data_IF_901361644193
#
_entry.id   IF_901361644193
#
_cell.length_a   1.000
_cell.length_b   1.000
_cell.length_c   1.000
_cell.angle_alpha   90.00
_cell.angle_beta   90.00
_cell.angle_gamma   90.00
#
_symmetry.space_group_name_H-M   'P 1'
#
loop_
_entity.id
_entity.type
_entity.pdbx_description
1 polymer ?
#
# COMPACT_ATOMS: atom_id res chain seq x y z
N UNK A 1 32.90 -54.48 4.35
CA UNK A 1 32.85 -53.70 5.43
C UNK A 1 33.45 -52.99 6.20
N UNK A 2 33.23 -51.43 6.61
CA UNK A 2 33.86 -50.10 6.70
C UNK A 2 33.66 -50.25 8.41
N UNK A 3 34.58 -49.69 9.06
CA UNK A 3 35.09 -49.89 10.00
C UNK A 3 34.35 -48.68 11.12
N UNK A 4 33.70 -49.20 12.10
CA UNK A 4 33.10 -48.26 13.29
C UNK A 4 34.13 -47.69 13.83
N UNK A 5 34.61 -46.30 14.21
CA UNK A 5 34.94 -45.41 15.24
C UNK A 5 33.50 -45.19 16.03
N UNK A 6 33.78 -45.66 17.50
CA UNK A 6 32.54 -45.49 18.40
C UNK A 6 33.22 -43.42 18.99
N UNK A 7 32.36 -42.62 18.60
CA UNK A 7 32.30 -41.84 19.89
C UNK A 7 32.76 -39.83 19.53
N UNK A 8 31.84 -39.82 18.18
CA UNK A 8 31.16 -38.53 17.73
C UNK A 8 29.98 -38.26 18.23
N UNK A 9 28.92 -38.14 19.28
CA UNK A 9 27.77 -37.39 19.19
C UNK A 9 28.05 -35.67 18.80
N UNK A 10 27.39 -35.76 17.92
CA UNK A 10 27.28 -34.39 17.31
C UNK A 10 25.56 -33.98 17.81
N UNK A 11 25.95 -33.13 18.85
CA UNK A 11 24.37 -32.90 19.64
C UNK A 11 24.08 -31.53 18.75
N UNK A 12 24.86 -30.62 18.35
CA UNK A 12 25.01 -28.85 18.05
C UNK A 12 23.84 -28.95 16.40
N UNK A 13 24.23 -29.85 15.86
CA UNK A 13 23.54 -29.87 14.52
C UNK A 13 21.98 -29.72 14.71
N UNK A 14 21.70 -30.53 15.22
CA UNK A 14 20.06 -30.76 15.19
C UNK A 14 19.14 -29.63 15.83
N UNK A 15 19.33 -29.09 17.18
CA UNK A 15 18.53 -28.44 17.69
C UNK A 15 18.30 -27.05 16.92
N UNK A 16 19.12 -26.59 16.22
CA UNK A 16 18.51 -25.32 15.17
C UNK A 16 17.63 -25.85 14.26
N UNK A 17 18.05 -26.78 13.65
CA UNK A 17 17.04 -27.35 12.55
C UNK A 17 15.81 -27.53 13.38
N UNK A 18 15.54 -28.44 14.38
CA UNK A 18 14.08 -29.08 15.05
C UNK A 18 13.48 -27.34 15.26
N UNK A 19 13.95 -26.58 15.83
CA UNK A 19 13.26 -24.97 15.94
C UNK A 19 13.09 -24.42 14.80
N UNK A 20 13.91 -24.47 13.87
CA UNK A 20 13.81 -23.83 12.29
C UNK A 20 12.20 -24.55 12.03
N UNK A 21 12.32 -25.89 11.73
CA UNK A 21 11.06 -26.76 11.25
C UNK A 21 9.76 -26.27 12.17
N UNK A 22 9.82 -26.22 13.07
CA UNK A 22 8.88 -25.87 14.13
C UNK A 22 8.24 -24.20 14.27
N UNK A 23 9.18 -23.13 13.93
CA UNK A 23 8.77 -22.02 13.89
C UNK A 23 8.43 -21.44 12.58
N UNK A 24 9.15 -21.87 11.57
CA UNK A 24 8.93 -21.02 10.43
C UNK A 24 7.72 -21.43 9.90
N UNK A 25 7.15 -20.05 9.24
CA UNK A 25 5.68 -20.28 8.78
C UNK A 25 4.47 -20.00 10.49
N UNK A 26 5.15 -20.19 11.22
CA UNK A 26 3.75 -19.84 12.48
C UNK A 26 4.38 -17.88 12.73
N UNK A 27 3.15 -17.78 13.63
CA UNK A 27 3.06 -16.55 14.26
C UNK A 27 3.03 -17.23 15.71
N UNK A 28 3.79 -15.68 16.62
CA UNK A 28 3.71 -16.17 17.60
C UNK A 28 2.85 -15.67 18.68
N UNK A 29 2.01 -16.39 19.37
CA UNK A 29 0.91 -15.90 20.39
C UNK A 29 1.41 -16.52 21.84
N UNK A 30 0.17 -15.70 22.36
CA UNK A 30 0.53 -15.48 24.44
C UNK A 30 -0.54 -16.78 24.79
N UNK A 31 -1.26 -17.17 24.10
CA UNK A 31 -2.41 -18.37 24.35
C UNK A 31 -2.13 -20.05 24.00
N UNK A 32 -2.06 -20.18 23.05
CA UNK A 32 -1.86 -21.65 22.20
C UNK A 32 -1.27 -21.82 20.84
N UNK A 33 -0.53 -22.82 21.20
CA UNK A 33 0.25 -23.44 19.52
C UNK A 33 -0.96 -24.41 18.60
N UNK A 34 -0.97 -23.89 17.42
CA UNK A 34 -1.66 -24.52 16.54
C UNK A 34 -1.02 -24.34 15.02
N UNK A 35 -1.43 -24.85 13.61
CA UNK A 35 -0.77 -25.03 12.84
C UNK A 35 -0.04 -23.75 12.55
N UNK A 36 -1.26 -22.61 12.57
CA UNK A 36 -0.90 -21.36 11.99
C UNK A 36 0.45 -20.46 13.58
N UNK A 37 0.03 -20.76 14.36
CA UNK A 37 0.57 -19.87 15.52
C UNK A 37 1.34 -20.84 16.81
N UNK A 38 2.16 -20.36 17.19
CA UNK A 38 3.06 -20.93 17.96
C UNK A 38 3.44 -20.44 19.23
N UNK A 39 2.91 -20.85 20.88
CA UNK A 39 2.77 -20.35 21.82
C UNK A 39 4.16 -19.82 22.52
N UNK A 40 4.81 -19.17 22.89
CA UNK A 40 5.77 -18.21 23.56
C UNK A 40 6.00 -19.04 24.75
N UNK A 41 5.57 -19.66 25.45
CA UNK A 41 5.92 -20.30 26.61
C UNK A 41 5.93 -21.95 26.27
N UNK A 42 5.86 -22.16 24.98
CA UNK A 42 6.33 -23.14 24.45
C UNK A 42 8.22 -23.20 23.81
N UNK A 43 8.88 -21.91 23.95
CA UNK A 43 10.00 -21.35 23.63
C UNK A 43 10.70 -22.10 24.78
N UNK A 44 12.57 -22.26 24.47
CA UNK A 44 13.60 -22.75 25.40
C UNK A 44 13.20 -21.54 25.95
N UNK A 45 13.82 -21.97 27.96
CA UNK A 45 14.30 -21.12 28.90
C UNK A 45 15.04 -19.77 28.17
N UNK A 46 16.06 -20.25 27.76
CA UNK A 46 17.03 -19.07 27.18
C UNK A 46 16.49 -18.61 25.22
N UNK A 47 15.25 -17.47 25.67
CA UNK A 47 15.58 -17.44 24.06
C UNK A 47 15.33 -16.21 24.28
N UNK A 48 15.30 -15.25 23.00
CA UNK A 48 15.50 -13.83 22.58
C UNK A 48 14.66 -13.77 21.26
N UNK A 49 13.17 -13.10 21.72
CA UNK A 49 12.57 -12.48 20.05
C UNK A 49 13.01 -11.50 19.80
N UNK A 50 13.54 -11.16 18.59
CA UNK A 50 13.73 -10.01 18.09
C UNK A 50 13.00 -9.60 16.72
N UNK A 51 12.35 -8.07 17.35
CA UNK A 51 11.32 -7.65 15.98
C UNK A 51 12.28 -7.34 15.19
N UNK A 52 11.74 -6.86 13.82
CA UNK A 52 12.56 -6.44 13.07
C UNK A 52 12.89 -4.19 13.20
N UNK A 53 14.27 -4.39 13.27
CA UNK A 53 14.52 -2.76 13.40
C UNK A 53 14.63 -2.61 15.12
N UNK A 54 14.89 -3.46 15.56
CA UNK A 54 15.18 -3.73 17.17
C UNK A 54 16.57 -4.01 17.30
N UNK A 55 17.36 -2.61 17.98
CA UNK A 55 18.97 -2.68 18.40
C UNK A 55 19.25 -3.91 19.15
N UNK A 56 19.98 -4.67 18.18
CA UNK A 56 20.15 -5.40 19.18
C UNK A 56 21.60 -5.99 19.49
N UNK A 57 22.59 -6.04 20.51
CA UNK A 57 24.03 -6.59 21.02
C UNK A 57 24.39 -7.41 20.24
N UNK A 58 25.76 -7.38 19.70
CA UNK A 58 25.85 -8.42 19.24
C UNK A 58 27.08 -9.46 20.28
N UNK A 59 25.82 -9.79 21.27
CA UNK A 59 26.78 -11.19 22.31
C UNK A 59 26.51 -12.49 21.96
N UNK A 60 27.27 -13.05 21.73
CA UNK A 60 27.45 -14.43 21.58
C UNK A 60 27.11 -15.21 22.89
N UNK A 61 25.60 -16.29 22.65
CA UNK A 61 25.60 -16.97 23.56
C UNK A 61 24.83 -18.21 23.23
N UNK A 62 25.94 -19.34 23.30
CA UNK A 62 25.08 -20.86 22.75
C UNK A 62 23.99 -21.59 23.19
N UNK A 63 23.78 -20.82 24.34
CA UNK A 63 22.45 -21.81 25.00
C UNK A 63 20.88 -20.81 24.54
N UNK A 64 21.37 -19.66 23.96
CA UNK A 64 19.90 -18.65 23.59
C UNK A 64 19.88 -19.19 22.36
N UNK A 65 18.54 -19.70 22.05
CA UNK A 65 17.60 -19.26 20.87
C UNK A 65 17.39 -17.72 20.35
N UNK A 66 18.09 -17.49 19.44
CA UNK A 66 17.31 -15.97 18.72
C UNK A 66 16.48 -16.40 17.92
N UNK A 67 15.06 -15.60 18.22
CA UNK A 67 13.64 -16.07 17.09
C UNK A 67 13.58 -14.94 16.48
N UNK A 68 13.68 -14.74 14.76
CA UNK A 68 13.54 -13.63 14.50
C UNK A 68 12.14 -13.38 14.02
N UNK A 69 11.50 -12.25 14.32
CA UNK A 69 10.33 -12.38 13.77
C UNK A 69 10.25 -11.33 11.97
N UNK A 70 9.43 -12.15 11.25
CA UNK A 70 9.39 -11.62 10.02
C UNK A 70 8.39 -10.21 9.98
N UNK A 71 8.61 -9.09 9.08
CA UNK A 71 7.72 -7.63 9.11
C UNK A 71 6.20 -8.36 8.96
N UNK A 72 5.42 -8.89 9.82
CA UNK A 72 4.21 -9.34 9.94
C UNK A 72 3.90 -7.60 9.84
N UNK A 73 2.23 -7.57 9.40
CA UNK A 73 1.69 -6.66 9.39
C UNK A 73 0.74 -6.00 10.98
N UNK A 74 0.95 -4.97 11.25
CA UNK A 74 0.10 -4.91 12.31
C UNK A 74 -1.29 -4.62 12.58
N UNK A 75 -1.59 -5.45 13.14
CA UNK A 75 -3.03 -5.15 13.20
C UNK A 75 -3.93 -4.05 13.92
N UNK A 76 -4.60 -3.18 13.13
CA UNK A 76 -4.89 -1.83 13.55
C UNK A 76 -6.55 -1.69 14.74
N UNK A 77 -6.24 -0.98 15.51
CA UNK A 77 -7.10 -0.84 16.32
C UNK A 77 -8.73 -0.65 15.68
N UNK A 78 -10.00 -1.24 16.61
CA UNK A 78 -10.74 -0.69 15.63
C UNK A 78 -11.03 0.48 15.58
N UNK A 79 -10.85 1.35 16.21
CA UNK A 79 -11.07 2.97 16.71
C UNK A 79 -10.26 3.60 15.43
N UNK A 80 -8.99 3.00 15.20
CA UNK A 80 -8.19 3.96 13.86
C UNK A 80 -8.96 3.17 12.71
N UNK A 81 -9.14 2.02 12.65
CA UNK A 81 -9.51 1.85 11.08
C UNK A 81 -11.33 2.36 11.30
N UNK A 82 -11.92 2.76 11.87
CA UNK A 82 -13.00 3.88 11.57
C UNK A 82 -12.40 5.15 11.37
N UNK A 83 -11.82 6.03 12.25
CA UNK A 83 -10.99 6.70 11.35
C UNK A 83 -10.60 6.97 9.97
N UNK A 84 -9.82 5.13 9.48
CA UNK A 84 -9.62 5.67 8.32
C UNK A 84 -10.64 5.62 7.44
N UNK A 85 -11.47 4.80 7.66
CA UNK A 85 -12.73 4.66 6.55
C UNK A 85 -13.65 6.03 6.55
N UNK A 86 -13.33 6.59 8.06
CA UNK A 86 -14.45 8.61 7.41
C UNK A 86 -12.89 9.15 6.81
N UNK A 87 -11.66 8.99 6.92
CA UNK A 87 -10.76 9.75 6.13
C UNK A 87 -11.42 9.32 4.72
N UNK A 88 -11.35 8.17 4.39
CA UNK A 88 -11.31 8.11 2.92
C UNK A 88 -12.87 8.09 2.50
N UNK A 89 -13.71 8.24 2.92
CA UNK A 89 -15.14 8.40 2.36
C UNK A 89 -15.18 10.06 2.37
N UNK A 90 -13.77 10.59 3.17
CA UNK A 90 -14.47 12.31 2.97
C UNK A 90 -12.93 12.55 1.51
N UNK A 91 -12.40 12.42 1.47
CA UNK A 91 -11.40 12.21 0.01
C UNK A 91 -11.80 11.69 -0.77
N UNK A 92 -12.81 10.55 -0.88
CA UNK A 92 -13.01 9.64 -2.01
C UNK A 92 -14.94 9.72 -1.85
N UNK A 93 -15.83 10.68 -2.23
CA UNK A 93 -16.66 10.53 -1.97
C UNK A 93 -17.38 9.49 -2.80
N UNK A 94 -17.17 8.83 -4.26
CA UNK A 94 -17.37 8.29 -5.06
C UNK A 94 -16.99 6.66 -4.70
N UNK A 95 -16.47 6.66 -3.42
CA UNK A 95 -15.79 5.36 -2.87
C UNK A 95 -16.84 4.65 -2.18
N UNK A 96 -17.78 5.67 -1.25
CA UNK A 96 -19.09 5.47 -0.34
C UNK A 96 -20.12 4.33 -0.50
N UNK A 97 -20.56 4.13 -2.05
CA UNK A 97 -21.01 2.73 -2.64
C UNK A 97 -20.48 1.38 -2.34
N UNK A 98 -19.27 1.50 -2.16
CA UNK A 98 -17.87 0.16 -2.14
C UNK A 98 -17.07 -0.08 -1.11
N UNK A 99 -17.43 1.00 -0.11
CA UNK A 99 -16.45 0.82 0.71
C UNK A 99 -16.79 -0.09 1.88
N UNK A 100 -17.98 -0.94 2.35
CA UNK A 100 -18.63 -2.00 2.86
C UNK A 100 -18.04 -3.24 1.83
N UNK A 101 -17.53 -3.38 0.32
CA UNK A 101 -16.95 -4.19 -0.03
C UNK A 101 -15.25 -4.19 0.13
N UNK A 102 -14.91 -3.13 -0.13
CA UNK A 102 -13.45 -2.83 0.34
C UNK A 102 -12.98 -2.87 1.74
N UNK A 103 -13.76 -2.31 2.76
CA UNK A 103 -12.99 -2.06 4.25
C UNK A 103 -14.70 -2.08 5.16
N UNK A 104 -14.86 -3.90 5.35
CA UNK A 104 -15.98 -4.32 6.02
C UNK A 104 -15.60 -3.74 7.53
N UNK A 105 -17.04 -3.23 8.09
CA UNK A 105 -16.51 -2.48 9.27
C UNK A 105 -16.44 -3.61 10.35
N UNK A 106 -16.33 -5.07 10.36
CA UNK A 106 -15.63 -6.12 11.35
C UNK A 106 -14.39 -6.48 10.63
N UNK A 107 -13.99 -5.91 9.57
CA UNK A 107 -12.92 -6.64 8.77
C UNK A 107 -11.52 -6.61 9.78
N UNK A 108 -10.10 -7.24 10.05
CA UNK A 108 -9.35 -7.22 10.39
C UNK A 108 -8.46 -6.42 9.68
N UNK A 109 -8.11 -4.82 9.54
CA UNK A 109 -7.40 -4.40 8.60
C UNK A 109 -6.07 -4.50 9.46
N UNK A 110 -4.97 -4.74 8.77
CA UNK A 110 -3.79 -4.99 9.00
C UNK A 110 -2.53 -3.78 8.23
N UNK A 111 -2.00 -2.79 9.36
CA UNK A 111 -0.80 -2.04 9.14
C UNK A 111 0.59 -2.13 8.70
N UNK A 112 1.30 -2.17 7.45
CA UNK A 112 3.10 -2.98 7.21
C UNK A 112 3.71 -1.09 7.23
N UNK A 113 4.35 -0.92 7.91
CA UNK A 113 5.47 0.00 7.50
C UNK A 113 6.63 -0.35 6.75
N UNK A 114 6.70 0.77 5.86
CA UNK A 114 7.51 0.35 4.60
C UNK A 114 8.60 1.10 5.06
N UNK A 115 9.97 0.65 4.62
CA UNK A 115 11.20 1.16 4.40
C UNK A 115 11.14 3.44 4.25
N UNK A 116 10.13 3.60 3.37
CA UNK A 116 10.25 5.24 2.57
C UNK A 116 9.00 5.80 3.42
N UNK A 117 8.77 5.71 4.72
CA UNK A 117 7.96 6.10 6.08
C UNK A 117 6.85 6.24 5.08
N UNK A 118 6.43 4.95 4.53
CA UNK A 118 4.93 4.78 4.09
C UNK A 118 4.37 3.83 5.10
N UNK A 119 3.46 3.51 5.27
CA UNK A 119 2.29 2.95 5.83
C UNK A 119 1.55 2.04 4.89
N UNK A 120 1.75 0.82 4.43
CA UNK A 120 0.53 0.14 3.84
C UNK A 120 -0.93 -0.36 4.76
N UNK A 121 -1.66 -0.07 3.99
CA UNK A 121 -2.96 -1.12 4.85
C UNK A 121 -3.61 -2.00 3.84
N UNK A 122 -3.28 -2.95 4.64
CA UNK A 122 -3.75 -4.73 4.22
C UNK A 122 -4.76 -5.33 4.62
N UNK A 123 -5.42 -6.37 3.58
CA UNK A 123 -7.07 -6.42 4.42
C UNK A 123 -6.95 -8.23 3.57
N UNK A 124 -6.81 -8.80 4.34
CA UNK A 124 -6.77 -10.20 3.91
C UNK A 124 -5.81 -10.46 2.63
N UNK A 125 -4.57 -10.00 3.16
CA UNK A 125 -3.39 -10.35 2.19
C UNK A 125 -3.82 -9.52 0.93
N UNK A 126 -4.92 -8.52 0.59
CA UNK A 126 -4.84 -7.32 -0.55
C UNK A 126 -4.34 -6.03 0.16
N UNK A 127 -3.54 -5.36 -0.36
CA UNK A 127 -3.29 -4.02 -0.09
C UNK A 127 -4.71 -3.07 -1.15
N UNK A 128 -4.81 -2.22 0.21
CA UNK A 128 -5.97 -1.21 -0.22
C UNK A 128 -5.11 -0.06 -0.55
N UNK A 129 -4.79 0.99 0.50
CA UNK A 129 -4.59 2.12 0.85
C UNK A 129 -2.85 2.22 1.35
N UNK A 130 -2.30 3.59 1.26
CA UNK A 130 -0.54 3.44 1.67
C UNK A 130 -0.84 5.04 1.84
N UNK A 131 -0.19 5.53 3.15
CA UNK A 131 -0.40 6.76 3.85
C UNK A 131 1.30 6.92 3.81
N UNK A 132 1.52 8.58 3.10
CA UNK A 132 2.99 8.80 3.09
C UNK A 132 2.91 9.92 4.17
N UNK A 133 4.01 9.68 5.08
CA UNK A 133 4.09 10.95 6.16
C UNK A 133 4.42 11.73 5.35
N UNK A 134 3.64 12.94 6.17
CA UNK A 134 3.47 14.26 6.11
C UNK A 134 2.15 14.80 5.30
N UNK A 135 1.87 13.64 4.27
CA UNK A 135 0.40 13.43 3.87
C UNK A 135 -0.67 13.26 4.47
N UNK A 136 -1.77 14.18 4.33
CA UNK A 136 -2.83 14.05 4.94
C UNK A 136 -4.33 12.76 4.69
N UNK A 137 -3.92 13.32 3.51
CA UNK A 137 -4.68 11.98 2.35
C UNK A 137 -4.23 10.83 2.12
N UNK A 138 -4.91 9.48 2.79
CA UNK A 138 -4.55 8.47 1.90
C UNK A 138 -4.42 7.90 0.33
N UNK A 139 -3.43 7.27 -0.30
CA UNK A 139 -3.46 7.20 -1.39
C UNK A 139 -3.63 5.27 -1.87
N UNK A 140 -4.86 5.55 -2.25
CA UNK A 140 -5.18 4.05 -3.09
C UNK A 140 -4.18 3.06 -3.63
N UNK A 141 -3.98 2.07 -3.73
CA UNK A 141 -2.89 1.18 -3.70
C UNK A 141 -3.58 0.79 -5.23
N UNK A 142 -2.74 0.96 -6.76
CA UNK A 142 -3.20 0.46 -8.02
C UNK A 142 -3.72 -0.51 -8.40
N UNK A 143 -3.79 -1.10 -7.37
CA UNK A 143 -4.76 -2.99 -7.79
C UNK A 143 -6.03 -2.79 -7.15
N UNK A 144 -6.47 -1.98 -6.18
CA UNK A 144 -7.87 -1.15 -5.64
C UNK A 144 -8.22 -0.10 -6.99
N UNK A 145 -7.49 0.53 -7.48
CA UNK A 145 -8.18 1.61 -8.11
C UNK A 145 -8.19 0.83 -9.31
N UNK A 146 -7.55 -0.28 -10.10
CA UNK A 146 -8.08 -0.94 -11.31
C UNK A 146 -9.66 -1.73 -11.10
N UNK A 147 -9.75 -2.34 -9.48
CA UNK A 147 -11.07 -2.70 -9.39
C UNK A 147 -12.10 -1.81 -8.95
N UNK A 148 -11.82 -0.52 -9.00
CA UNK A 148 -13.11 0.49 -8.78
C UNK A 148 -12.65 1.52 -9.82
N UNK A 149 -12.27 1.66 -10.70
CA UNK A 149 -11.55 2.62 -11.59
C UNK A 149 -12.34 4.37 -11.52
N UNK A 150 -13.65 3.98 -11.22
CA UNK A 150 -14.51 5.35 -11.01
C UNK A 150 -14.66 5.74 -9.77
N UNK A 151 -14.13 5.30 -8.79
CA UNK A 151 -14.39 5.76 -7.44
C UNK A 151 -13.09 6.92 -7.23
N UNK A 152 -12.50 6.63 -8.30
CA UNK A 152 -11.05 8.09 -7.49
C UNK A 152 -10.50 8.59 -8.68
N UNK A 153 -10.34 10.09 -8.43
CA UNK A 153 -10.15 11.25 -9.42
C UNK A 153 -8.76 10.78 -10.38
N UNK A 154 -8.71 11.30 -11.23
CA UNK A 154 -7.89 11.27 -12.58
C UNK A 154 -8.34 11.84 -13.49
N UNK A 155 -6.32 11.82 -13.94
CA UNK A 155 -5.89 12.62 -14.89
C UNK A 155 -5.63 11.42 -16.02
N UNK A 156 -5.74 12.04 -17.69
CA UNK A 156 -4.78 11.53 -18.68
C UNK A 156 -4.00 11.94 -18.70
N UNK A 157 -2.65 10.97 -19.49
CA UNK A 157 -1.53 11.54 -19.90
C UNK A 157 -1.70 11.05 -21.46
N UNK A 158 -0.55 11.80 -21.99
CA UNK A 158 -0.29 11.59 -23.71
C UNK A 158 0.57 10.11 -24.16
N UNK A 159 0.24 9.53 -24.91
CA UNK A 159 1.26 8.47 -25.05
C UNK A 159 2.65 8.77 -25.12
N UNK A 160 3.31 9.63 -25.34
CA UNK A 160 4.89 10.03 -24.73
C UNK A 160 5.08 9.87 -23.84
N UNK A 161 4.22 10.32 -22.53
CA UNK A 161 4.56 10.34 -20.96
C UNK A 161 4.51 9.25 -20.40
N UNK A 162 3.61 7.96 -21.13
CA UNK A 162 3.21 6.77 -20.40
C UNK A 162 4.50 6.10 -20.37
N UNK A 163 5.64 5.88 -20.69
CA UNK A 163 7.06 5.52 -20.40
C UNK A 163 7.43 6.02 -19.10
N UNK A 164 7.66 7.21 -19.32
CA UNK A 164 8.46 7.61 -18.30
C UNK A 164 8.02 7.76 -17.11
N UNK A 165 6.33 7.93 -16.89
CA UNK A 165 5.34 7.38 -15.67
C UNK A 165 6.00 5.82 -15.22
N UNK A 166 5.77 4.60 -16.04
CA UNK A 166 5.94 3.56 -15.83
C UNK A 166 7.76 3.32 -15.71
N UNK A 167 8.40 4.43 -15.41
CA UNK A 167 9.64 4.28 -14.83
C UNK A 167 9.97 5.42 -13.77
N UNK A 168 8.96 5.97 -13.10
CA UNK A 168 9.09 6.14 -12.23
C UNK A 168 9.26 8.29 -11.98
N UNK A 169 9.47 8.04 -13.39
CA UNK A 169 9.69 9.94 -13.41
C UNK A 169 8.53 10.56 -12.87
N UNK A 170 8.97 11.88 -12.50
CA UNK A 170 7.88 13.10 -12.40
C UNK A 170 7.46 13.01 -13.60
N UNK A 171 5.59 13.19 -13.16
CA UNK A 171 4.84 14.09 -14.19
C UNK A 171 4.58 15.60 -14.87
N UNK A 172 5.18 15.54 -15.95
CA UNK A 172 5.39 17.22 -16.01
C UNK A 172 4.19 17.73 -16.69
N UNK A 173 3.58 18.87 -16.10
CA UNK A 173 2.22 19.47 -17.31
C UNK A 173 2.47 19.32 -18.59
N UNK A 174 2.96 19.73 -19.41
CA UNK A 174 3.12 19.24 -21.11
C UNK A 174 2.58 17.46 -21.26
N UNK A 175 2.47 16.28 -20.19
CA UNK A 175 2.43 15.38 -20.56
C UNK A 175 0.50 15.79 -20.41
N UNK A 176 0.36 16.19 -19.12
CA UNK A 176 -1.24 16.57 -19.33
C UNK A 176 -2.06 17.23 -19.94
N UNK A 177 -1.20 18.66 -20.37
CA UNK A 177 -2.19 19.63 -21.51
C UNK A 177 -1.43 19.19 -23.06
N UNK A 178 -1.32 18.40 -23.37
CA UNK A 178 -1.08 18.05 -24.88
C UNK A 178 -2.22 17.67 -25.34
N UNK A 179 -2.79 17.25 -26.55
CA UNK A 179 -3.67 17.26 -27.28
C UNK A 179 -3.74 15.28 -26.51
N UNK A 180 -3.34 14.34 -26.19
CA UNK A 180 -3.89 13.37 -25.60
C UNK A 180 -3.90 13.48 -24.32
N UNK A 181 -3.74 14.14 -23.56
CA UNK A 181 -3.64 14.93 -22.24
C UNK A 181 -5.41 15.38 -21.70
N UNK A 182 -5.70 14.64 -20.78
CA UNK A 182 -6.51 15.62 -19.93
C UNK A 182 -6.84 15.71 -18.57
N UNK A 183 -7.20 17.33 -18.32
CA UNK A 183 -7.76 17.27 -17.00
C UNK A 183 -8.74 17.39 -16.63
N UNK A 184 -9.17 17.60 -15.61
CA UNK A 184 -10.89 17.37 -14.70
C UNK A 184 -11.16 18.84 -15.41
N UNK A 185 -12.10 18.89 -15.60
CA UNK A 185 -12.81 20.25 -15.77
C UNK A 185 -13.95 20.60 -14.96
N UNK A 186 -13.86 21.57 -14.84
CA UNK A 186 -15.38 22.28 -13.69
C UNK A 186 -16.21 22.35 -15.11
N UNK A 187 -17.79 21.91 -14.93
CA UNK A 187 -18.84 22.46 -16.27
C UNK A 187 -18.22 24.55 -15.58
N UNK A 188 -18.34 25.15 -16.63
CA UNK A 188 -18.09 26.62 -16.23
C UNK A 188 -19.52 27.29 -15.83
N UNK A 189 -20.41 26.48 -15.71
CA UNK A 189 -21.82 27.27 -15.84
C UNK A 189 -22.06 26.69 -14.79
N UNK A 190 -21.81 27.45 -13.65
CA UNK A 190 -23.17 27.51 -12.52
C UNK A 190 -24.59 28.14 -13.01
N UNK A 191 -25.55 27.20 -13.49
CA UNK A 191 -26.86 27.41 -14.14
C UNK A 191 -27.46 26.10 -14.60
N UNK A 192 -27.92 25.32 -13.97
CA UNK A 192 -28.24 24.00 -14.18
C UNK A 192 -29.00 23.31 -13.21
N UNK A 193 -29.83 23.27 -12.53
CA UNK A 193 -30.47 22.62 -11.62
C UNK A 193 -31.25 21.22 -12.39
N UNK A 194 -30.80 20.30 -12.33
CA UNK A 194 -31.44 18.73 -12.48
C UNK A 194 -30.76 17.54 -12.24
N UNK A 195 -31.53 16.60 -11.14
CA UNK A 195 -30.78 15.10 -10.97
C UNK A 195 -29.55 15.00 -11.75
N UNK A 196 -28.33 14.83 -11.39
CA UNK A 196 -27.25 14.31 -11.73
C UNK A 196 -25.96 13.47 -10.71
N UNK A 197 -25.85 12.52 -10.69
CA UNK A 197 -25.04 11.67 -9.63
C UNK A 197 -23.91 12.54 -8.78
N UNK A 198 -23.45 12.90 -7.90
CA UNK A 198 -22.89 12.97 -7.12
C UNK A 198 -20.98 13.36 -7.81
N UNK A 199 -21.00 14.68 -8.10
CA UNK A 199 -19.46 14.49 -8.15
C UNK A 199 -19.05 13.78 -9.86
N UNK A 200 -19.76 13.69 -10.54
CA UNK A 200 -18.95 13.12 -11.99
C UNK A 200 -19.34 13.89 -12.71
N UNK A 201 -18.49 13.96 -14.10
CA UNK A 201 -18.73 14.65 -15.47
C UNK A 201 -20.07 13.72 -16.25
N UNK A 202 -20.15 14.41 -17.51
CA UNK A 202 -20.98 13.54 -18.33
C UNK A 202 -20.52 12.22 -18.85
N UNK A 203 -19.24 11.85 -18.53
CA UNK A 203 -18.50 10.91 -18.79
C UNK A 203 -18.55 10.15 -18.18
N UNK A 204 -19.03 10.17 -17.26
CA UNK A 204 -18.87 9.40 -15.23
C UNK A 204 -18.08 9.56 -14.76
N UNK A 205 -16.96 10.59 -14.69
CA UNK A 205 -15.53 10.79 -14.58
C UNK A 205 -15.81 11.62 -13.66
N UNK A 206 -14.50 12.08 -12.70
CA UNK A 206 -14.23 13.05 -11.39
C UNK A 206 -14.69 14.33 -12.30
N UNK A 207 -15.35 15.30 -11.26
CA UNK A 207 -16.32 16.04 -12.24
C UNK A 207 -15.76 17.47 -11.22
N UNK A 208 -14.82 17.34 -10.20
CA UNK A 208 -14.43 18.14 -9.44
C UNK A 208 -13.07 18.92 -9.84
N UNK A 209 -12.57 20.09 -9.87
CA UNK A 209 -11.00 20.18 -9.62
C UNK A 209 -10.11 19.64 -8.42
N UNK A 210 -8.81 19.92 -8.61
CA UNK A 210 -8.43 18.76 -7.51
C UNK A 210 -7.38 20.16 -7.18
N UNK A 211 -7.17 20.28 -5.72
CA UNK A 211 -6.09 21.36 -4.82
C UNK A 211 -5.04 20.53 -4.96
N UNK A 212 -3.97 21.78 -4.64
CA UNK A 212 -2.87 20.98 -3.78
C UNK A 212 -2.38 20.05 -3.33
N UNK A 213 -1.95 19.50 -3.79
CA UNK A 213 -1.83 18.04 -2.27
C UNK A 213 -2.82 16.98 -2.44
N UNK A 214 -3.75 17.07 -3.19
CA UNK A 214 -5.16 15.82 -3.30
C UNK A 214 -4.06 14.98 -4.16
N UNK A 215 -4.81 13.30 -3.51
CA UNK A 215 -4.21 12.45 -4.91
C UNK A 215 -5.09 12.44 -5.84
N UNK A 216 -4.39 11.58 -6.76
CA UNK A 216 -5.07 11.82 -8.18
C UNK A 216 -4.12 10.02 -8.65
N UNK A 217 -5.20 9.95 -9.55
CA UNK A 217 -4.91 8.88 -10.58
C UNK A 217 -4.34 9.13 -11.99
N UNK A 218 -3.39 8.75 -12.62
CA UNK A 218 -3.20 8.88 -13.73
C UNK A 218 -3.45 7.48 -14.91
N UNK A 219 -3.93 7.70 -15.75
CA UNK A 219 -4.44 7.30 -16.62
C UNK A 219 -3.42 7.29 -18.26
N UNK A 220 -3.97 6.28 -18.73
CA UNK A 220 -2.88 6.36 -20.30
C UNK A 220 -4.01 6.81 -21.11
N UNK A 221 -3.47 7.63 -22.18
CA UNK A 221 -3.99 7.49 -23.45
C UNK A 221 -3.87 6.40 -24.42
N UNK A 222 -5.63 5.52 -24.74
CA UNK A 222 -5.56 4.37 -25.41
C UNK A 222 -5.37 3.44 -24.40
N UNK A 223 -5.35 3.51 -22.91
CA UNK A 223 -5.27 2.44 -21.75
C UNK A 223 -6.54 2.52 -21.19
N UNK A 224 -7.43 1.29 -20.75
CA UNK A 224 -8.26 0.99 -19.91
C UNK A 224 -7.51 1.34 -18.19
N UNK A 225 -6.53 1.07 -17.93
CA UNK A 225 -5.83 0.81 -16.73
C UNK A 225 -5.57 1.94 -16.47
N UNK A 226 -5.40 1.96 -14.82
CA UNK A 226 -4.76 3.18 -14.20
C UNK A 226 -2.97 3.21 -14.18
N UNK A 227 -2.11 3.62 -14.73
CA UNK A 227 -0.78 3.33 -14.74
C UNK A 227 0.18 3.92 -13.82
N UNK A 228 -0.23 5.15 -12.65
CA UNK A 228 0.06 5.77 -11.33
C UNK A 228 -0.98 5.95 -10.54
N UNK A 229 -0.20 6.10 -9.13
CA UNK A 229 -1.19 7.11 -8.34
C UNK A 229 -0.09 7.65 -7.45
N UNK A 230 -0.23 9.21 -7.17
CA UNK A 230 0.30 10.15 -6.79
C UNK A 230 -0.24 11.28 -6.56
N UNK A 231 0.58 12.47 -5.69
CA UNK A 231 -0.05 13.75 -5.30
C UNK A 231 0.05 14.61 -6.30
N UNK A 232 -1.09 15.81 -6.53
CA UNK A 232 -0.56 16.89 -6.88
C UNK A 232 0.37 17.95 -6.31
N UNK A 233 1.60 18.20 -7.04
CA UNK A 233 2.31 19.56 -6.33
C UNK A 233 1.52 21.22 -6.55
N UNK A 234 0.84 20.67 -7.86
CA UNK A 234 0.00 22.13 -7.93
C UNK A 234 -1.02 21.55 -8.64
N UNK A 235 -2.54 22.72 -8.32
CA UNK A 235 -3.75 22.38 -8.67
C UNK A 235 -4.28 22.06 -10.00
N UNK A 236 -4.92 21.75 -10.29
CA UNK A 236 -5.37 21.44 -11.96
C UNK A 236 -5.51 22.89 -12.58
N UNK A 237 -5.98 23.99 -12.33
CA UNK A 237 -6.32 25.06 -12.61
C UNK A 237 -5.15 25.27 -13.01
N UNK A 238 -4.22 25.49 -12.03
CA UNK A 238 -2.59 26.30 -12.49
C UNK A 238 -1.84 25.28 -13.19
N UNK A 239 -2.02 24.39 -13.59
CA UNK A 239 -1.37 23.29 -14.02
C UNK A 239 -1.90 23.69 -15.67
N UNK A 240 -3.34 23.47 -16.09
CA UNK A 240 -3.78 23.76 -17.64
C UNK A 240 -3.43 25.19 -17.50
N UNK A 241 -3.31 26.48 -16.94
CA UNK A 241 -3.14 27.99 -16.78
C UNK A 241 -1.39 28.32 -17.42
N UNK A 242 -0.52 27.25 -16.59
CA UNK A 242 0.91 27.45 -16.65
C UNK A 242 0.96 26.56 -17.94
N UNK A 243 1.01 25.57 -18.20
CA UNK A 243 0.90 24.44 -19.14
C UNK A 243 2.50 24.06 -18.94
N UNK A 244 3.33 24.22 -17.83
CA UNK A 244 5.44 23.93 -17.77
C UNK A 244 5.38 23.79 -16.20
N UNK A 245 5.94 22.84 -15.87
CA UNK A 245 6.01 22.48 -14.50
C UNK A 245 6.08 21.27 -13.97
N UNK A 246 6.36 20.30 -12.78
CA UNK A 246 6.09 19.26 -12.01
C UNK A 246 5.03 19.25 -11.60
N UNK A 247 4.03 17.95 -12.04
CA UNK A 247 2.60 17.93 -11.30
C UNK A 247 2.26 16.91 -10.48
N UNK A 248 3.14 15.70 -10.41
CA UNK A 248 3.37 14.87 -9.85
C UNK A 248 4.67 14.43 -9.37
N UNK A 249 5.08 13.59 -8.04
CA UNK A 249 6.10 13.77 -7.52
C UNK A 249 5.77 12.07 -6.82
N UNK A 250 7.44 11.20 -6.80
CA UNK A 250 6.96 10.13 -6.05
C UNK A 250 5.39 9.14 -5.97
N UNK A 251 4.92 9.10 -8.03
CA UNK A 251 4.22 8.10 -7.61
C UNK A 251 4.42 7.06 -7.85
N UNK A 252 3.34 6.22 -6.98
CA UNK A 252 3.40 4.71 -7.21
C UNK A 252 2.99 4.04 -8.83
N UNK A 253 3.71 3.57 -9.53
CA UNK A 253 3.43 2.94 -10.52
C UNK A 253 3.33 1.55 -11.38
N UNK A 254 2.80 1.25 -11.92
CA UNK A 254 2.70 -0.30 -12.38
C UNK A 254 4.13 -0.97 -12.98
N UNK A 255 4.56 -2.27 -11.86
CA UNK A 255 5.82 -2.71 -12.18
C UNK A 255 6.32 -2.14 -11.02
N UNK A 256 6.17 -1.18 -10.08
CA UNK A 256 6.70 -0.41 -9.17
C UNK A 256 7.22 -1.86 -7.82
N UNK A 257 8.27 -1.49 -6.69
CA UNK A 257 8.45 -2.54 -5.98
C UNK A 257 7.04 -2.48 -5.35
N UNK A 258 6.44 -1.44 -5.28
CA UNK A 258 4.55 -1.92 -4.37
C UNK A 258 4.00 -2.84 -4.73
N UNK A 259 4.00 -2.21 -6.13
CA UNK A 259 2.96 -3.43 -6.90
C UNK A 259 3.52 -4.58 -7.10
N UNK A 260 4.88 -5.18 -6.81
CA UNK A 260 5.54 -6.45 -6.50
C UNK A 260 5.22 -7.24 -5.38
N UNK A 261 4.99 -6.49 -4.36
CA UNK A 261 4.79 -6.71 -3.41
C UNK A 261 3.66 -7.69 -3.17
N UNK A 262 4.11 -8.88 -2.84
CA UNK A 262 3.18 -10.24 -2.78
C UNK A 262 2.75 -10.47 -1.51
N UNK A 263 1.34 -9.99 -0.99
CA UNK A 263 0.94 -9.84 0.14
C UNK A 263 0.70 -10.76 0.38
N UNK A 264 1.03 -11.95 1.50
CA UNK A 264 0.45 -13.02 1.76
C UNK A 264 -0.69 -13.68 2.46
#
# INVERSE_FOLDING_TARGET
MPLVVPGVTSVAANSTEEWQNKLVGKKLSDTESNETEFCKKDLPKEHRIISPGTMVTKDHNENRLNVHLDEEGQKLKSSVQRTLRQSLQTTYPLLARHMDEILPKKASLESMKLPDRNTLYVLDGEPLFFKQDGQEAPMPHLRLVHRFPEAFPSVRIDRGAIRFVLSGATLMAPGLTSPGGRLPLVRADEEEEEEEEEGRDDEGRWGRELGKGEPVVVMAEGKNEACAVGFLLEGTAEVKAKGKGPVIEDAHFLGDGLWKLVTC
#
